data_IF_083483518328
#
_entry.id   IF_083483518328
#
_cell.length_a   1.000
_cell.length_b   1.000
_cell.length_c   1.000
_cell.angle_alpha   90.00
_cell.angle_beta   90.00
_cell.angle_gamma   90.00
#
_symmetry.space_group_name_H-M   'P 1'
#
loop_
_entity.id
_entity.type
_entity.pdbx_description
1 polymer ?
#
# COMPACT_ATOMS: atom_id res chain seq x y z
N UNK A 1 -2.42 -27.39 -37.92
CA UNK A 1 -2.58 -26.23 -38.90
C UNK A 1 -1.89 -24.66 -37.84
N UNK A 2 -0.75 -24.89 -37.83
CA UNK A 2 -0.46 -22.90 -37.53
C UNK A 2 -0.67 -22.35 -37.74
N UNK A 3 -1.69 -21.29 -36.43
CA UNK A 3 -1.93 -20.16 -36.50
C UNK A 3 -0.85 -19.49 -36.67
N UNK A 4 0.14 -18.52 -37.94
CA UNK A 4 1.06 -17.58 -37.99
C UNK A 4 0.74 -16.64 -37.30
N UNK A 5 0.85 -16.76 -35.72
CA UNK A 5 0.89 -15.70 -34.61
C UNK A 5 1.47 -14.59 -34.87
N UNK A 6 1.33 -13.34 -35.30
CA UNK A 6 2.13 -12.37 -35.80
C UNK A 6 2.90 -12.00 -34.67
N UNK A 7 4.48 -12.27 -34.74
CA UNK A 7 5.33 -12.23 -33.53
C UNK A 7 5.01 -10.87 -33.43
N UNK A 8 5.30 -10.46 -31.71
CA UNK A 8 4.87 -9.18 -31.19
C UNK A 8 6.28 -8.18 -30.94
N UNK A 9 6.38 -7.57 -32.03
CA UNK A 9 7.75 -6.28 -32.16
C UNK A 9 7.95 -5.47 -31.03
N UNK A 10 8.68 -5.50 -30.29
CA UNK A 10 8.58 -4.81 -28.99
C UNK A 10 9.43 -3.35 -29.80
N UNK A 11 9.98 -2.29 -28.85
CA UNK A 11 10.97 -1.01 -28.85
C UNK A 11 12.06 -1.72 -28.97
N UNK A 12 13.28 -0.63 -29.36
CA UNK A 12 14.44 -1.59 -29.19
C UNK A 12 15.23 -2.05 -30.37
N UNK A 13 14.12 -2.21 -31.27
CA UNK A 13 13.99 -2.66 -32.24
C UNK A 13 14.44 -5.06 -32.03
N UNK A 14 13.39 -5.11 -30.93
CA UNK A 14 13.67 -6.30 -30.19
C UNK A 14 12.17 -7.30 -30.57
N UNK A 15 12.11 -8.32 -30.59
CA UNK A 15 10.70 -9.38 -30.36
C UNK A 15 10.48 -9.90 -29.16
N UNK A 16 9.11 -10.12 -29.14
CA UNK A 16 9.02 -10.91 -27.67
C UNK A 16 9.47 -12.33 -27.89
N UNK A 17 10.03 -13.11 -28.19
CA UNK A 17 10.57 -14.70 -28.42
C UNK A 17 12.45 -14.33 -27.42
N UNK A 18 12.57 -13.16 -27.95
CA UNK A 18 13.78 -12.87 -27.19
C UNK A 18 14.16 -12.67 -26.15
N UNK A 19 12.76 -12.43 -25.23
CA UNK A 19 13.20 -12.27 -23.86
C UNK A 19 12.77 -13.78 -23.18
N UNK A 20 12.59 -14.50 -23.69
CA UNK A 20 12.80 -16.26 -23.90
C UNK A 20 14.33 -16.68 -23.13
N UNK A 21 15.17 -15.56 -24.00
CA UNK A 21 16.55 -16.29 -24.47
C UNK A 21 17.54 -15.62 -23.69
N UNK A 22 18.55 -16.41 -23.47
CA UNK A 22 19.89 -15.06 -22.96
C UNK A 22 20.47 -14.24 -23.45
N UNK A 23 20.88 -14.38 -25.07
CA UNK A 23 21.21 -13.24 -25.74
C UNK A 23 19.84 -12.19 -25.54
N UNK A 24 18.74 -12.57 -26.37
CA UNK A 24 18.11 -11.60 -25.83
C UNK A 24 18.22 -10.50 -24.94
N UNK A 25 17.93 -11.34 -23.62
CA UNK A 25 18.26 -10.44 -21.99
C UNK A 25 19.41 -9.86 -22.27
N UNK A 26 20.66 -10.22 -22.55
CA UNK A 26 21.88 -9.82 -22.76
C UNK A 26 21.31 -8.25 -23.15
N UNK A 27 20.76 -8.27 -24.62
CA UNK A 27 20.74 -6.97 -25.81
C UNK A 27 19.67 -6.09 -24.77
N UNK A 28 18.79 -6.61 -24.46
CA UNK A 28 17.86 -6.15 -23.48
C UNK A 28 18.07 -5.41 -22.39
N UNK A 29 19.46 -5.56 -21.77
CA UNK A 29 20.41 -5.14 -20.04
C UNK A 29 20.92 -4.10 -20.64
N UNK A 30 21.55 -3.92 -22.19
CA UNK A 30 22.09 -3.12 -22.85
C UNK A 30 21.37 -2.09 -23.63
N UNK A 31 20.51 -2.01 -23.68
CA UNK A 31 19.43 -0.90 -24.07
C UNK A 31 19.04 -0.24 -22.66
N UNK A 32 18.51 -0.87 -21.46
CA UNK A 32 18.61 -0.81 -20.70
C UNK A 32 19.85 0.21 -20.01
N UNK A 33 21.04 -0.07 -20.18
CA UNK A 33 21.92 0.66 -19.49
C UNK A 33 22.06 2.08 -20.23
N UNK A 34 22.03 1.91 -21.85
CA UNK A 34 22.03 3.16 -22.39
C UNK A 34 20.88 3.85 -22.35
N UNK A 35 19.84 3.22 -21.98
CA UNK A 35 18.37 4.78 -20.88
C UNK A 35 19.19 4.92 -19.81
N UNK A 36 19.49 4.28 -18.57
CA UNK A 36 19.85 5.00 -17.64
C UNK A 36 21.34 5.61 -17.94
N UNK A 37 22.25 5.68 -18.71
CA UNK A 37 23.32 6.62 -19.19
C UNK A 37 22.55 8.08 -19.06
N UNK A 38 21.87 7.71 -20.42
CA UNK A 38 21.19 9.57 -20.96
C UNK A 38 20.37 9.74 -19.35
N UNK A 39 20.03 9.83 -18.31
CA UNK A 39 18.94 10.24 -17.92
C UNK A 39 19.88 9.91 -16.50
N UNK A 40 20.44 9.22 -15.95
CA UNK A 40 21.45 9.13 -14.65
C UNK A 40 21.98 8.44 -14.44
N UNK A 41 23.38 8.78 -14.92
CA UNK A 41 24.86 8.43 -15.63
C UNK A 41 25.23 7.81 -14.22
N UNK A 42 25.14 8.54 -12.99
CA UNK A 42 25.75 8.07 -11.91
C UNK A 42 24.87 6.68 -11.09
N UNK A 43 23.87 6.63 -11.07
CA UNK A 43 22.69 5.57 -11.11
C UNK A 43 23.30 4.07 -12.03
N UNK A 44 23.34 4.34 -13.28
CA UNK A 44 23.80 3.26 -13.71
C UNK A 44 25.33 2.96 -13.50
N UNK A 45 26.40 3.94 -13.31
CA UNK A 45 27.61 3.69 -12.52
C UNK A 45 27.31 2.50 -10.95
N UNK A 46 26.57 2.88 -10.23
CA UNK A 46 25.92 2.22 -9.31
C UNK A 46 25.16 0.91 -9.59
N UNK A 47 24.38 0.53 -10.36
CA UNK A 47 24.18 -0.58 -10.45
C UNK A 47 25.22 -1.70 -11.17
N UNK A 48 26.12 -0.91 -12.38
CA UNK A 48 27.23 -1.57 -12.69
C UNK A 48 27.95 -2.01 -11.81
N UNK A 49 28.28 -1.03 -10.39
CA UNK A 49 29.57 -1.19 -9.49
C UNK A 49 28.53 -2.61 -8.82
N UNK A 50 27.35 -2.38 -8.12
CA UNK A 50 26.63 -3.70 -7.68
C UNK A 50 26.57 -4.88 -8.73
N UNK A 51 26.62 -4.40 -9.41
CA UNK A 51 26.57 -5.88 -10.66
C UNK A 51 27.75 -6.80 -10.07
N UNK A 52 28.71 -5.96 -10.34
CA UNK A 52 30.57 -6.67 -10.23
C UNK A 52 30.61 -7.07 -8.61
N UNK A 53 30.25 -6.27 -8.18
CA UNK A 53 30.34 -6.81 -6.27
C UNK A 53 29.49 -6.98 -5.70
N UNK A 54 28.13 -7.35 -5.98
CA UNK A 54 27.20 -7.62 -5.04
C UNK A 54 27.52 -8.02 -3.61
N UNK A 55 28.13 -8.32 -3.47
CA UNK A 55 28.64 -8.79 -1.89
C UNK A 55 29.22 -7.73 -1.05
N UNK A 56 29.43 -6.77 -2.03
CA UNK A 56 30.08 -5.40 -1.24
C UNK A 56 28.97 -4.39 -0.82
N UNK A 57 27.43 -5.03 -1.43
CA UNK A 57 26.47 -3.78 -0.74
C UNK A 57 25.70 -4.56 0.68
N UNK A 58 25.62 -3.34 1.93
CA UNK A 58 24.63 -3.62 2.70
C UNK A 58 23.21 -3.88 2.32
N UNK A 59 22.23 -4.68 2.66
CA UNK A 59 21.15 -4.72 2.80
C UNK A 59 20.26 -3.26 2.03
N UNK A 60 20.72 -2.60 2.97
CA UNK A 60 19.97 -1.24 3.30
C UNK A 60 20.12 -0.58 2.07
N UNK A 61 21.86 -0.51 1.41
CA UNK A 61 22.37 0.10 0.00
C UNK A 61 21.40 -0.86 -0.94
N UNK A 62 21.22 -1.90 -1.06
CA UNK A 62 20.77 -2.54 -1.72
C UNK A 62 19.53 -1.86 -2.36
N UNK A 63 18.52 -2.22 -1.08
CA UNK A 63 16.82 -1.84 -1.39
C UNK A 63 16.84 -0.26 -1.72
N UNK A 64 17.91 1.06 -1.54
CA UNK A 64 18.19 2.18 -2.10
C UNK A 64 18.37 2.12 -3.22
N UNK A 65 19.44 1.05 -3.37
CA UNK A 65 19.58 1.24 -5.06
C UNK A 65 18.43 0.60 -5.98
N UNK A 66 17.78 0.17 -5.42
CA UNK A 66 16.34 -1.03 -5.85
C UNK A 66 15.47 0.16 -6.45
N UNK A 67 14.81 0.68 -5.22
CA UNK A 67 14.18 1.97 -4.97
C UNK A 67 14.32 2.89 -5.89
N UNK A 68 15.20 3.40 -6.50
CA UNK A 68 16.19 4.55 -6.95
C UNK A 68 16.14 4.06 -8.34
N UNK A 69 15.97 2.79 -8.72
CA UNK A 69 16.04 2.22 -10.20
C UNK A 69 14.53 1.75 -10.33
N UNK A 70 13.45 1.96 -9.63
CA UNK A 70 12.32 1.69 -9.37
C UNK A 70 11.65 2.59 -10.80
N UNK A 71 11.66 3.97 -10.82
CA UNK A 71 10.86 4.55 -11.68
C UNK A 71 11.64 4.63 -13.18
N UNK A 72 12.84 4.01 -13.54
CA UNK A 72 13.72 3.68 -14.74
C UNK A 72 13.55 2.67 -15.01
N UNK A 73 13.01 1.39 -14.25
CA UNK A 73 12.23 0.28 -14.79
C UNK A 73 11.10 0.80 -15.30
N UNK A 74 10.56 0.93 -14.47
CA UNK A 74 8.90 1.40 -15.10
C UNK A 74 8.76 1.87 -16.34
N UNK A 75 9.67 2.86 -16.42
CA UNK A 75 9.69 3.61 -18.00
C UNK A 75 10.41 2.85 -19.18
N UNK A 76 11.24 2.04 -18.85
CA UNK A 76 11.77 1.37 -19.65
C UNK A 76 11.31 0.04 -20.36
N UNK A 77 10.13 0.03 -19.40
CA UNK A 77 9.65 -1.52 -19.46
C UNK A 77 7.95 -0.85 -20.32
N UNK A 78 7.79 0.19 -20.03
CA UNK A 78 6.49 1.02 -20.62
C UNK A 78 6.84 0.89 -22.03
N UNK A 79 8.16 1.84 -22.70
CA UNK A 79 8.15 1.98 -24.18
C UNK A 79 8.62 0.66 -24.17
N UNK A 80 9.83 -0.73 -23.83
CA UNK A 80 9.62 -1.40 -24.18
C UNK A 80 8.52 -2.47 -24.85
N UNK A 81 7.58 -2.38 -24.08
CA UNK A 81 5.80 -2.69 -24.36
C UNK A 81 5.14 -1.84 -24.82
N UNK A 82 5.59 -0.51 -25.25
CA UNK A 82 4.33 0.79 -25.91
C UNK A 82 3.26 0.73 -25.08
N UNK A 83 3.62 0.66 -23.93
CA UNK A 83 1.98 0.99 -22.78
C UNK A 83 2.52 2.57 -22.31
N UNK A 84 3.57 3.49 -22.48
CA UNK A 84 3.94 4.72 -21.85
C UNK A 84 1.85 5.34 -21.50
N UNK A 85 1.64 5.55 -22.41
CA UNK A 85 0.28 6.44 -22.01
C UNK A 85 -0.76 5.56 -21.10
N UNK A 86 -0.39 4.56 -21.00
CA UNK A 86 -1.36 3.95 -19.94
C UNK A 86 -0.73 3.79 -18.54
N UNK A 87 0.99 3.94 -18.36
CA UNK A 87 1.42 3.68 -17.55
C UNK A 87 1.74 5.24 -16.83
N UNK A 88 1.52 6.24 -17.99
CA UNK A 88 1.08 7.58 -17.07
C UNK A 88 -0.66 7.59 -16.50
N UNK A 89 -1.18 7.46 -17.64
CA UNK A 89 -2.73 7.07 -17.07
C UNK A 89 -2.52 6.56 -15.39
N UNK A 90 -2.09 5.21 -15.40
CA UNK A 90 -2.59 4.73 -13.97
C UNK A 90 -1.26 5.53 -12.98
N UNK A 91 -0.14 5.86 -13.03
CA UNK A 91 0.29 7.10 -12.22
C UNK A 91 -0.44 8.66 -11.90
N UNK A 92 -1.26 9.02 -12.86
CA UNK A 92 -1.79 10.12 -12.83
C UNK A 92 -3.47 9.80 -12.12
N UNK A 93 -3.94 8.75 -11.60
CA UNK A 93 -4.49 7.80 -10.89
C UNK A 93 -4.14 7.40 -9.60
N UNK A 94 -2.66 7.57 -9.26
CA UNK A 94 -2.25 7.86 -8.17
C UNK A 94 -2.19 8.88 -7.40
N UNK A 95 -1.61 9.62 -8.20
CA UNK A 95 -1.53 10.70 -7.70
C UNK A 95 -3.05 11.96 -7.56
N UNK A 96 -3.82 11.68 -8.12
CA UNK A 96 -5.31 12.25 -7.80
C UNK A 96 -6.17 11.57 -6.56
N UNK A 97 -5.19 10.59 -5.93
CA UNK A 97 -5.82 10.01 -4.45
C UNK A 97 -4.64 10.25 -3.56
N UNK A 98 -4.06 10.86 -3.80
CA UNK A 98 -2.89 11.25 -2.84
C UNK A 98 -3.19 12.16 -1.98
N UNK A 99 -4.13 13.39 -2.10
CA UNK A 99 -4.56 14.05 -0.94
C UNK A 99 -4.91 13.40 0.63
N UNK A 100 -6.06 12.32 -0.02
CA UNK A 100 -6.46 11.53 0.81
C UNK A 100 -5.53 10.90 1.88
N UNK A 101 -4.44 10.19 1.77
CA UNK A 101 -3.41 9.09 2.21
C UNK A 101 -2.86 10.22 2.89
N UNK A 102 -2.56 11.40 2.75
CA UNK A 102 -1.80 13.26 3.12
C UNK A 102 -2.60 13.00 4.57
N UNK A 103 -3.38 13.46 4.11
CA UNK A 103 -4.92 14.02 4.96
C UNK A 103 -5.32 13.12 5.92
N UNK A 104 -5.51 12.25 5.74
CA UNK A 104 -5.62 10.93 6.62
C UNK A 104 -4.91 10.91 8.05
N UNK A 105 -3.54 10.95 7.56
CA UNK A 105 -2.18 10.70 8.52
C UNK A 105 -2.20 12.05 9.20
N UNK A 106 -2.03 13.04 8.26
CA UNK A 106 -1.61 14.21 9.03
C UNK A 106 -2.57 15.04 9.68
N UNK A 107 -3.72 15.22 9.20
CA UNK A 107 -5.17 16.15 9.46
C UNK A 107 -5.62 14.90 10.36
N UNK A 108 -6.84 13.90 9.75
CA UNK A 108 -7.57 13.15 10.48
C UNK A 108 -6.66 12.44 11.69
N UNK A 109 -5.99 11.92 11.81
CA UNK A 109 -6.04 10.88 12.92
C UNK A 109 -4.59 11.17 14.03
N UNK A 110 -3.97 12.37 13.20
CA UNK A 110 -2.63 13.23 14.09
C UNK A 110 -3.55 14.56 14.76
N UNK A 111 -4.10 14.73 14.32
CA UNK A 111 -4.99 16.32 14.69
C UNK A 111 -6.38 16.09 14.76
N UNK A 112 -7.15 15.95 14.73
CA UNK A 112 -8.39 15.66 14.96
C UNK A 112 -8.74 14.56 15.85
N UNK A 113 -8.50 13.67 15.41
CA UNK A 113 -8.97 12.60 16.27
C UNK A 113 -8.06 12.51 17.55
N UNK A 114 -6.30 13.16 17.59
CA UNK A 114 -5.45 13.15 18.61
C UNK A 114 -6.26 14.40 19.86
N UNK A 115 -6.40 15.75 19.07
CA UNK A 115 -7.07 17.19 19.63
C UNK A 115 -8.29 16.53 20.30
N UNK A 116 -9.56 16.27 19.74
CA UNK A 116 -10.88 16.11 20.16
C UNK A 116 -11.06 14.14 20.57
N UNK A 117 -11.67 14.27 21.86
CA UNK A 117 -11.45 12.71 22.26
C UNK A 117 -12.82 12.24 21.75
N UNK A 118 -13.29 10.99 22.12
CA UNK A 118 -14.53 10.24 21.88
C UNK A 118 -16.05 10.96 22.21
N UNK A 119 -15.55 11.63 23.33
CA UNK A 119 -16.67 12.07 24.36
C UNK A 119 -16.89 13.56 24.33
N UNK A 120 -16.18 14.30 23.86
CA UNK A 120 -16.28 15.36 22.80
C UNK A 120 -17.06 15.35 21.58
N UNK A 121 -16.34 14.48 21.03
CA UNK A 121 -16.77 14.11 19.22
C UNK A 121 -18.68 13.71 19.10
N UNK A 122 -19.04 13.19 20.54
CA UNK A 122 -20.44 13.22 20.95
C UNK A 122 -21.29 14.19 20.72
N UNK A 123 -20.42 15.15 21.33
CA UNK A 123 -21.61 16.56 21.71
C UNK A 123 -21.34 17.58 19.92
N UNK A 124 -20.49 16.86 19.02
CA UNK A 124 -20.58 17.30 17.54
C UNK A 124 -21.82 16.98 16.73
N UNK A 125 -22.19 18.31 16.49
CA UNK A 125 -23.66 18.21 15.26
C UNK A 125 -22.49 18.21 13.90
N UNK A 126 -22.48 16.75 13.68
CA UNK A 126 -21.57 16.25 12.03
C UNK A 126 -22.90 16.41 11.02
N UNK A 127 -23.49 16.44 11.03
CA UNK A 127 -25.10 16.66 10.09
C UNK A 127 -24.87 18.27 9.80
N UNK A 128 -24.64 19.27 10.33
CA UNK A 128 -24.95 20.49 10.53
C UNK A 128 -23.08 21.08 9.51
N UNK A 129 -21.63 20.52 10.48
CA UNK A 129 -20.57 20.87 9.70
C UNK A 129 -20.34 20.05 8.48
N UNK A 130 -21.48 18.84 8.28
CA UNK A 130 -21.22 18.19 6.69
C UNK A 130 -21.65 19.29 6.17
N UNK A 131 -23.27 19.99 6.38
CA UNK A 131 -23.80 20.83 5.26
C UNK A 131 -22.96 21.86 4.90
N UNK A 132 -22.43 22.98 5.68
CA UNK A 132 -21.16 24.10 6.17
C UNK A 132 -19.75 23.70 5.67
N UNK A 133 -18.93 21.98 5.63
CA UNK A 133 -18.22 21.90 4.53
C UNK A 133 -18.82 21.76 3.01
N UNK A 134 -19.88 20.88 2.53
CA UNK A 134 -20.53 21.01 1.39
C UNK A 134 -20.87 22.27 0.63
N UNK A 135 -21.09 23.71 1.90
CA UNK A 135 -20.98 24.56 1.21
C UNK A 135 -19.89 25.58 0.78
N UNK A 136 -18.83 25.43 1.43
CA UNK A 136 -17.29 25.54 1.81
C UNK A 136 -16.47 24.94 0.14
N UNK A 137 -17.25 23.87 -0.28
CA UNK A 137 -16.84 23.19 -1.48
C UNK A 137 -17.54 23.44 -2.57
N UNK A 138 -18.50 24.23 -2.89
CA UNK A 138 -19.26 24.51 -3.88
C UNK A 138 -20.58 23.59 -4.22
N UNK A 139 -20.73 22.52 -3.09
CA UNK A 139 -22.40 22.15 -3.05
C UNK A 139 -21.92 21.06 -3.24
N UNK A 140 -21.25 20.18 -2.90
CA UNK A 140 -20.62 18.41 -3.09
C UNK A 140 -19.58 18.27 -1.73
N UNK A 141 -20.25 16.91 -1.02
CA UNK A 141 -19.29 16.28 0.05
C UNK A 141 -18.76 15.09 -0.55
N UNK A 142 -17.21 15.00 -0.92
CA UNK A 142 -16.65 13.51 -0.38
C UNK A 142 -15.58 13.76 -0.37
N UNK A 143 -14.60 12.14 0.12
CA UNK A 143 -13.43 12.17 0.77
C UNK A 143 -12.22 12.83 0.14
N UNK A 144 -12.68 12.61 -1.20
CA UNK A 144 -11.41 13.09 -2.22
C UNK A 144 -11.45 14.84 -2.05
N UNK A 145 -12.49 15.18 -2.27
CA UNK A 145 -12.88 17.00 -2.19
C UNK A 145 -12.78 17.53 -0.80
N UNK A 146 -12.65 17.02 0.23
CA UNK A 146 -12.18 17.17 1.36
C UNK A 146 -10.51 17.19 1.84
N UNK A 147 -10.33 16.50 1.26
CA UNK A 147 -8.61 16.10 1.26
C UNK A 147 -8.50 17.20 0.82
N UNK A 148 -8.48 17.44 -0.84
CA UNK A 148 -8.24 18.62 -1.67
C UNK A 148 -8.14 19.75 -0.86
N UNK A 149 -9.80 20.11 -0.44
CA UNK A 149 -9.46 21.34 0.23
C UNK A 149 -8.77 21.67 1.46
N UNK A 150 -8.51 20.33 2.45
CA UNK A 150 -8.18 20.61 3.33
C UNK A 150 -6.54 20.70 3.45
N UNK A 151 -5.88 19.58 2.57
CA UNK A 151 -4.51 19.72 2.01
C UNK A 151 -4.33 21.73 1.17
N UNK A 152 -5.38 22.38 0.91
CA UNK A 152 -5.16 23.85 0.21
C UNK A 152 -5.16 24.84 0.99
N UNK A 153 -6.09 24.08 2.05
CA UNK A 153 -5.87 25.44 3.66
C UNK A 153 -5.23 25.01 4.71
N UNK A 154 -4.47 24.24 4.82
CA UNK A 154 -2.85 23.83 5.06
C UNK A 154 -1.72 24.56 4.92
N UNK A 155 -1.85 25.46 3.46
CA UNK A 155 -0.80 26.01 2.78
C UNK A 155 -0.69 27.18 3.37
N UNK A 156 -1.98 27.73 3.82
CA UNK A 156 -2.20 29.33 4.82
C UNK A 156 -3.15 28.88 5.54
N UNK A 157 -2.84 28.28 7.29
CA UNK A 157 -3.72 28.03 8.45
C UNK A 157 -3.98 29.48 8.93
N UNK A 158 -3.02 30.30 8.60
CA UNK A 158 -3.75 31.65 9.48
C UNK A 158 -5.26 32.27 8.68
N UNK A 159 -5.00 32.28 7.55
CA UNK A 159 -6.45 32.75 6.26
C UNK A 159 -7.38 32.04 6.24
N UNK A 160 -7.10 30.53 6.71
CA UNK A 160 -8.31 29.51 6.94
C UNK A 160 -8.24 29.02 8.14
N UNK A 161 -7.98 29.71 9.02
CA UNK A 161 -8.27 29.34 10.73
C UNK A 161 -9.84 28.28 10.84
N UNK A 162 -11.05 29.37 10.39
CA UNK A 162 -12.31 28.63 10.19
C UNK A 162 -13.06 27.67 9.75
N UNK A 163 -12.29 27.93 8.06
CA UNK A 163 -12.37 26.51 8.06
C UNK A 163 -12.24 25.26 8.27
N UNK A 164 -10.31 24.97 8.73
CA UNK A 164 -10.02 24.16 9.42
C UNK A 164 -10.46 23.48 10.44
N UNK A 165 -10.93 25.20 11.13
CA UNK A 165 -11.58 24.01 12.79
C UNK A 165 -12.86 23.32 12.53
N UNK A 166 -13.76 24.02 11.21
CA UNK A 166 -15.09 23.05 11.40
C UNK A 166 -14.76 21.81 10.97
N UNK A 167 -13.37 21.63 9.76
CA UNK A 167 -13.04 20.53 9.29
C UNK A 167 -12.30 19.60 10.37
N UNK A 168 -11.60 20.09 11.24
CA UNK A 168 -11.35 19.38 12.52
C UNK A 168 -12.65 18.29 12.89
N UNK A 169 -13.09 19.91 13.35
CA UNK A 169 -14.54 19.26 14.53
C UNK A 169 -15.24 17.95 13.85
N UNK A 170 -15.45 18.08 12.12
CA UNK A 170 -16.16 17.18 11.34
C UNK A 170 -15.50 15.97 11.67
N UNK A 171 -14.07 15.82 10.89
CA UNK A 171 -13.46 15.34 11.04
C UNK A 171 -13.03 14.30 12.29
N UNK A 172 -12.81 14.58 13.69
CA UNK A 172 -13.45 14.41 14.72
C UNK A 172 -14.69 13.48 15.15
N UNK A 173 -15.97 14.15 14.62
CA UNK A 173 -16.67 13.52 14.60
C UNK A 173 -17.02 12.55 13.97
N UNK A 174 -16.68 12.43 12.80
CA UNK A 174 -16.75 11.59 11.64
C UNK A 174 -16.04 10.19 11.93
N UNK A 175 -14.69 10.05 12.75
CA UNK A 175 -13.55 9.41 13.12
C UNK A 175 -14.08 8.27 14.44
N UNK A 176 -14.69 9.18 15.36
CA UNK A 176 -15.18 8.58 16.76
C UNK A 176 -16.56 8.24 16.78
N UNK A 177 -17.01 8.63 16.68
CA UNK A 177 -18.65 8.36 16.89
C UNK A 177 -19.37 7.75 15.87
N UNK A 178 -20.23 7.08 16.54
CA UNK A 178 -20.97 5.59 15.56
C UNK A 178 -21.43 6.12 14.91
N UNK A 179 -22.52 7.57 14.60
CA UNK A 179 -22.97 7.78 13.42
C UNK A 179 -22.55 8.43 12.26
N UNK A 180 -20.79 8.95 12.73
CA UNK A 180 -19.66 9.49 11.68
C UNK A 180 -19.26 8.21 11.41
N UNK A 181 -19.18 7.07 11.74
CA UNK A 181 -18.48 5.79 11.56
C UNK A 181 -19.51 4.91 10.41
N UNK A 182 -20.67 5.28 10.26
CA UNK A 182 -21.81 4.95 9.78
C UNK A 182 -22.56 5.56 8.80
N UNK A 183 -21.92 6.66 8.48
CA UNK A 183 -22.31 7.73 7.45
C UNK A 183 -20.71 7.53 6.51
N UNK A 184 -19.54 7.02 7.35
CA UNK A 184 -18.45 7.04 6.24
C UNK A 184 -17.90 5.69 6.34
N UNK A 185 -18.79 4.74 6.48
CA UNK A 185 -18.69 3.36 6.41
C UNK A 185 -17.54 2.50 5.21
N UNK A 186 -18.08 3.07 3.91
CA UNK A 186 -17.40 2.56 2.92
C UNK A 186 -15.79 3.89 2.67
N UNK A 187 -15.70 4.59 3.24
CA UNK A 187 -14.84 5.75 2.79
C UNK A 187 -13.19 5.16 4.15
N UNK A 188 -12.37 5.73 3.27
CA UNK A 188 -11.67 5.41 3.96
C UNK A 188 -10.54 6.35 4.79
N UNK A 189 -10.99 8.04 4.72
CA UNK A 189 -10.42 8.75 5.13
C UNK A 189 -10.38 9.04 6.74
N UNK A 190 -11.88 8.37 7.39
CA UNK A 190 -12.18 8.49 8.39
C UNK A 190 -11.92 7.41 9.30
N UNK A 191 -11.45 6.16 8.54
CA UNK A 191 -11.39 5.09 9.15
C UNK A 191 -10.23 4.68 10.43
N UNK A 192 -10.40 4.53 11.29
CA UNK A 192 -9.38 4.18 12.67
C UNK A 192 -8.92 2.46 11.93
N UNK A 193 -7.51 2.09 12.13
CA UNK A 193 -6.81 0.59 12.19
C UNK A 193 -7.26 0.32 13.57
N UNK A 194 -8.35 -0.84 13.42
CA UNK A 194 -8.69 -1.70 14.69
C UNK A 194 -8.04 -2.51 14.79
N UNK A 195 -7.29 -2.34 16.47
CA UNK A 195 -6.87 -3.84 16.95
C UNK A 195 -7.67 -5.32 16.30
N UNK A 196 -7.10 -6.19 16.07
CA UNK A 196 -7.10 -7.71 15.75
C UNK A 196 -7.15 -8.39 17.41
N UNK A 197 -8.46 -8.57 16.98
CA UNK A 197 -9.39 -9.54 18.23
C UNK A 197 -8.89 -11.30 18.33
N UNK A 198 -7.75 -11.36 18.19
CA UNK A 198 -7.66 -12.97 17.64
C UNK A 198 -8.55 -14.43 17.79
N UNK A 199 -9.42 -13.95 18.79
CA UNK A 199 -10.84 -14.93 19.06
C UNK A 199 -11.85 -14.71 18.48
N UNK A 200 -11.96 -13.18 17.45
CA UNK A 200 -12.96 -12.53 16.99
C UNK A 200 -13.05 -12.13 15.98
N UNK A 201 -12.39 -12.79 14.64
CA UNK A 201 -11.92 -12.17 13.57
C UNK A 201 -12.71 -12.60 12.26
N UNK A 202 -13.98 -13.05 12.94
CA UNK A 202 -15.24 -12.41 11.61
C UNK A 202 -16.36 -11.67 11.99
N UNK A 203 -16.10 -10.45 12.01
CA UNK A 203 -16.88 -9.18 12.66
C UNK A 203 -18.32 -9.20 12.23
N UNK A 204 -18.86 -9.80 11.45
CA UNK A 204 -20.43 -10.43 10.90
C UNK A 204 -20.78 -11.54 11.55
N UNK A 205 -20.22 -12.29 12.02
CA UNK A 205 -20.53 -13.43 13.36
C UNK A 205 -21.52 -12.90 14.36
N UNK A 206 -22.57 -13.62 14.77
CA UNK A 206 -23.13 -12.96 15.57
C UNK A 206 -23.41 -14.97 16.54
N UNK A 207 -23.22 -14.47 17.70
CA UNK A 207 -23.11 -15.69 18.66
C UNK A 207 -24.72 -15.60 19.24
N UNK A 208 -25.33 -16.73 19.75
CA UNK A 208 -26.36 -17.44 20.28
C UNK A 208 -25.94 -18.68 20.87
N UNK A 209 -26.78 -18.59 21.89
CA UNK A 209 -26.82 -19.98 22.59
C UNK A 209 -28.57 -20.55 22.17
N UNK A 210 -28.22 -21.97 21.71
CA UNK A 210 -29.72 -22.83 21.63
C UNK A 210 -29.17 -23.74 22.23
N UNK A 211 -30.74 -24.78 23.01
CA UNK A 211 -30.46 -26.03 23.76
C UNK A 211 -28.91 -25.92 24.55
N UNK A 212 -28.52 -25.31 25.53
CA UNK A 212 -27.02 -25.24 26.22
C UNK A 212 -25.99 -25.16 25.50
N UNK A 213 -25.90 -24.86 24.09
CA UNK A 213 -24.14 -24.82 23.51
C UNK A 213 -24.60 -23.16 22.56
N UNK A 214 -23.52 -23.12 22.35
CA UNK A 214 -23.02 -21.88 21.74
C UNK A 214 -23.04 -22.08 20.24
N UNK A 215 -23.79 -20.84 19.28
CA UNK A 215 -24.01 -21.22 17.86
C UNK A 215 -23.44 -19.98 17.72
N UNK A 216 -22.60 -19.96 16.40
CA UNK A 216 -22.56 -18.94 15.75
C UNK A 216 -23.00 -18.94 14.69
N UNK A 217 -23.73 -17.84 13.90
CA UNK A 217 -24.13 -17.40 12.67
C UNK A 217 -23.60 -16.32 11.90
N UNK A 218 -23.76 -16.23 10.76
CA UNK A 218 -23.66 -14.99 9.95
C UNK A 218 -24.92 -13.67 9.92
N UNK A 219 -24.24 -12.31 9.83
CA UNK A 219 -26.03 -11.43 10.35
C UNK A 219 -26.67 -11.84 8.88
N UNK A 220 -27.70 -12.07 8.58
CA UNK A 220 -28.14 -12.37 7.23
C UNK A 220 -27.98 -11.11 5.93
N UNK A 221 -28.22 -9.84 6.81
CA UNK A 221 -27.80 -8.96 5.55
C UNK A 221 -26.14 -9.26 5.34
N UNK A 222 -25.31 -9.93 5.47
CA UNK A 222 -23.91 -9.88 5.15
C UNK A 222 -23.42 -11.59 4.44
N UNK A 223 -24.71 -12.38 4.30
CA UNK A 223 -24.61 -13.43 3.58
C UNK A 223 -24.75 -13.27 2.25
N UNK A 224 -23.18 -13.91 1.80
CA UNK A 224 -22.48 -14.17 -0.15
C UNK A 224 -23.47 -15.39 0.07
N UNK A 225 -24.31 -15.34 -1.16
CA UNK A 225 -24.86 -16.66 -2.25
C UNK A 225 -23.84 -16.50 -3.12
N UNK A 226 -22.65 -18.15 -2.88
CA UNK A 226 -22.37 -18.34 -3.94
C UNK A 226 -22.23 -18.98 -5.74
N UNK A 227 -22.66 -18.11 -6.30
CA UNK A 227 -23.19 -18.58 -7.52
C UNK A 227 -21.85 -18.95 -8.47
N UNK A 228 -21.84 -19.88 -8.94
CA UNK A 228 -20.88 -20.62 -10.11
C UNK A 228 -19.22 -20.56 -9.53
N UNK A 229 -18.45 -20.34 -10.65
CA UNK A 229 -17.20 -20.61 -9.93
C UNK A 229 -16.12 -19.52 -10.23
N UNK A 230 -16.94 -18.20 -10.38
CA UNK A 230 -16.13 -16.76 -10.05
C UNK A 230 -15.50 -16.24 -8.89
N UNK A 231 -15.01 -15.28 -8.85
CA UNK A 231 -14.41 -14.98 -7.05
C UNK A 231 -16.02 -14.17 -6.44
N UNK A 232 -15.68 -14.53 -5.39
CA UNK A 232 -17.21 -14.20 -4.25
C UNK A 232 -16.43 -12.79 -3.54
N UNK A 233 -15.00 -12.64 -3.55
CA UNK A 233 -15.06 -11.21 -3.00
C UNK A 233 -13.66 -10.85 -4.54
N UNK A 234 -13.99 -9.48 -4.77
CA UNK A 234 -13.32 -8.78 -5.38
C UNK A 234 -12.20 -7.87 -5.22
N UNK A 235 -12.20 -8.17 -3.90
CA UNK A 235 -10.80 -7.69 -2.72
C UNK A 235 -11.04 -6.08 -2.90
N UNK A 236 -9.89 -4.82 -3.09
CA UNK A 236 -10.02 -4.05 -2.43
C UNK A 236 -9.76 -2.98 -3.83
N UNK A 237 -10.10 -1.75 -3.93
CA UNK A 237 -10.37 -1.09 -5.18
C UNK A 237 -8.51 -0.35 -5.07
N UNK A 238 -8.45 0.35 -5.88
CA UNK A 238 -7.48 0.84 -6.08
C UNK A 238 -7.26 2.36 -4.65
N UNK A 239 -8.28 3.04 -4.78
CA UNK A 239 -8.21 3.63 -3.56
C UNK A 239 -8.21 2.89 -1.68
N UNK A 240 -8.08 1.46 -1.82
CA UNK A 240 -7.85 0.79 -0.77
C UNK A 240 -6.58 0.30 -0.44
N UNK A 241 -6.04 -0.39 -1.66
CA UNK A 241 -4.84 -0.99 -1.93
C UNK A 241 -4.25 0.26 -1.48
N UNK A 242 -3.79 1.43 -1.97
CA UNK A 242 -3.12 2.42 -1.46
C UNK A 242 -3.44 3.50 -0.77
N UNK A 243 -4.65 2.89 0.34
CA UNK A 243 -4.48 3.00 1.96
C UNK A 243 -3.70 2.20 2.64
N UNK A 244 -3.67 0.69 2.17
CA UNK A 244 -2.56 -0.06 2.45
C UNK A 244 -1.40 0.35 2.52
N UNK A 245 -0.55 0.59 1.29
CA UNK A 245 0.12 0.82 0.92
C UNK A 245 1.12 2.36 1.85
N UNK A 246 -0.05 3.20 2.10
CA UNK A 246 0.47 4.44 2.89
C UNK A 246 0.07 4.06 4.48
N UNK A 247 -0.51 3.10 4.64
CA UNK A 247 -0.62 2.88 6.35
C UNK A 247 1.27 1.67 6.55
N UNK A 248 1.64 1.28 5.20
CA UNK A 248 2.97 0.76 5.95
C UNK A 248 4.43 2.39 6.17
N UNK A 249 4.75 1.87 7.13
CA UNK A 249 5.47 2.93 8.07
C UNK A 249 6.93 2.73 6.95
N UNK A 250 7.28 1.98 6.25
CA UNK A 250 8.29 2.26 4.87
C UNK A 250 9.88 1.72 6.53
N UNK A 251 9.36 0.51 6.73
CA UNK A 251 10.56 0.56 8.12
C UNK A 251 11.87 -0.39 7.18
N UNK A 252 11.84 -0.58 5.90
CA UNK A 252 13.24 -1.17 5.43
C UNK A 252 14.46 0.10 5.95
N UNK A 253 14.27 1.65 5.74
CA UNK A 253 14.82 2.29 5.81
C UNK A 253 15.33 2.22 7.49
N UNK A 254 15.01 1.50 8.01
CA UNK A 254 15.79 1.39 9.62
C UNK A 254 15.98 0.35 9.78
N UNK A 255 16.03 -0.52 8.74
CA UNK A 255 16.27 -2.63 8.69
C UNK A 255 15.61 -3.03 9.67
N UNK A 256 14.22 -2.93 10.14
CA UNK A 256 12.81 -3.54 10.81
C UNK A 256 12.26 -3.47 10.20
N UNK A 257 12.17 -4.27 8.89
CA UNK A 257 11.64 -4.80 7.96
C UNK A 257 10.72 -5.81 8.74
N UNK A 258 9.70 -6.52 9.57
CA UNK A 258 9.74 -7.43 10.35
C UNK A 258 8.43 -8.36 9.20
N UNK A 259 8.00 -7.56 7.98
CA UNK A 259 6.82 -8.43 7.53
C UNK A 259 7.74 -9.16 6.43
N UNK A 260 9.38 -8.75 5.98
CA UNK A 260 10.13 -9.35 5.27
C UNK A 260 10.79 -10.76 6.17
N UNK A 261 11.64 -9.76 7.00
CA UNK A 261 12.65 -10.83 7.92
C UNK A 261 12.16 -11.23 9.33
N UNK A 262 10.62 -11.49 9.43
CA UNK A 262 10.15 -11.65 10.39
C UNK A 262 10.83 -10.75 12.00
N UNK A 263 10.02 -11.29 13.04
CA UNK A 263 9.39 -10.61 14.67
C UNK A 263 10.92 -11.25 15.55
N UNK A 264 11.42 -10.68 15.06
CA UNK A 264 12.58 -11.21 16.59
C UNK A 264 12.66 -10.94 17.61
N UNK A 265 13.09 -12.00 18.46
CA UNK A 265 13.15 -11.58 19.99
C UNK A 265 13.64 -10.17 20.92
N UNK A 266 13.60 -9.95 21.37
CA UNK A 266 14.82 -8.93 22.00
C UNK A 266 16.39 -10.15 22.57
N UNK A 267 17.21 -9.64 22.37
CA UNK A 267 18.14 -9.99 23.02
C UNK A 267 18.39 -10.07 24.40
N UNK A 268 18.54 -10.97 25.62
CA UNK A 268 18.51 -11.08 26.48
C UNK A 268 19.56 -9.57 27.38
N UNK A 269 19.53 -8.92 27.54
CA UNK A 269 20.56 -7.97 28.21
C UNK A 269 21.85 -8.39 29.15
N UNK A 270 21.48 -9.47 29.73
CA UNK A 270 22.29 -10.35 30.83
C UNK A 270 22.38 -11.65 30.64
N UNK A 271 22.43 -12.35 29.31
CA UNK A 271 22.27 -13.63 29.12
C UNK A 271 23.16 -14.19 28.09
N UNK A 272 23.63 -14.79 27.89
CA UNK A 272 24.29 -15.57 26.36
C UNK A 272 23.42 -15.18 25.19
N UNK A 273 23.35 -14.91 24.11
CA UNK A 273 22.59 -14.61 22.92
C UNK A 273 22.28 -16.58 22.75
N UNK A 274 20.62 -16.13 22.31
CA UNK A 274 20.10 -17.14 21.76
C UNK A 274 21.24 -18.48 20.86
N UNK A 275 21.31 -20.05 21.29
CA UNK A 275 22.58 -20.76 20.45
C UNK A 275 21.30 -21.05 19.41
N UNK A 276 21.67 -20.57 18.05
CA UNK A 276 20.96 -20.93 17.11
C UNK A 276 20.04 -19.69 16.27
N UNK A 277 19.52 -20.17 15.31
CA UNK A 277 19.14 -18.90 14.58
C UNK A 277 17.81 -18.30 15.09
N UNK A 278 18.45 -16.70 14.77
CA UNK A 278 17.72 -15.57 15.59
C UNK A 278 15.93 -15.83 15.90
N UNK A 279 15.94 -16.22 17.35
CA UNK A 279 14.64 -16.57 17.83
C UNK A 279 13.95 -16.02 17.13
N UNK A 280 12.64 -16.20 16.96
CA UNK A 280 11.62 -15.45 16.34
C UNK A 280 10.19 -15.66 17.57
N UNK A 281 9.85 -13.93 17.58
CA UNK A 281 8.52 -14.12 18.59
C UNK A 281 7.42 -15.18 17.86
N UNK A 282 6.62 -15.63 18.54
CA UNK A 282 5.54 -16.30 18.62
C UNK A 282 4.15 -15.69 18.82
N UNK A 283 2.89 -15.64 18.20
CA UNK A 283 1.82 -15.15 18.09
C UNK A 283 1.26 -16.41 19.47
N UNK A 284 0.12 -15.04 19.59
CA UNK A 284 -1.11 -15.77 20.56
C UNK A 284 -1.32 -17.56 20.49
N UNK A 285 -1.46 -17.91 19.05
CA UNK A 285 -1.30 -19.18 18.78
C UNK A 285 0.02 -20.33 18.56
N UNK A 286 0.96 -19.65 19.42
CA UNK A 286 2.30 -20.19 19.38
C UNK A 286 2.96 -20.50 17.87
N UNK A 287 2.43 -19.38 17.07
CA UNK A 287 3.05 -19.96 15.35
C UNK A 287 4.05 -18.94 15.60
N UNK A 288 5.41 -18.99 15.10
CA UNK A 288 6.37 -18.38 14.79
C UNK A 288 6.10 -17.51 13.66
N UNK A 289 6.83 -15.97 13.99
CA UNK A 289 6.56 -15.11 13.08
C UNK A 289 7.85 -14.42 12.44
N UNK A 290 8.18 -15.42 11.28
CA UNK A 290 9.33 -15.47 10.77
C UNK A 290 9.51 -14.57 9.66
N UNK A 291 8.43 -14.28 9.34
CA UNK A 291 8.21 -13.03 7.91
C UNK A 291 7.96 -14.00 6.97
N UNK A 292 8.49 -13.20 5.41
CA UNK A 292 7.80 -13.32 4.42
C UNK A 292 8.73 -14.77 3.72
N UNK A 293 8.27 -16.07 3.94
CA UNK A 293 9.39 -17.03 3.02
C UNK A 293 10.22 -17.12 2.16
N UNK A 294 10.46 -16.00 0.69
CA UNK A 294 10.94 -15.57 -0.16
C UNK A 294 11.67 -14.09 0.62
N UNK A 295 11.76 -13.64 1.61
CA UNK A 295 12.38 -12.45 2.07
C UNK A 295 11.75 -11.15 0.84
N UNK A 296 10.68 -11.22 0.54
CA UNK A 296 10.27 -9.93 -0.37
C UNK A 296 10.16 -8.81 0.45
N UNK A 297 10.47 -8.11 -0.17
CA UNK A 297 10.86 -6.64 -0.26
C UNK A 297 10.03 -5.66 -0.45
N UNK A 298 9.12 -6.39 0.72
CA UNK A 298 7.32 -5.67 1.33
C UNK A 298 7.59 -3.96 1.10
N UNK A 299 8.35 -3.81 1.92
CA UNK A 299 8.32 -2.36 1.96
C UNK A 299 8.94 -1.69 1.37
N UNK A 300 9.81 -1.81 0.16
CA UNK A 300 10.13 -1.38 -0.59
C UNK A 300 9.05 -1.36 -1.88
N UNK A 301 8.25 -2.61 -1.84
CA UNK A 301 7.54 -2.08 -3.12
C UNK A 301 5.85 -1.42 -2.40
N UNK A 302 6.23 -1.32 -1.48
CA UNK A 302 4.67 -0.77 -0.88
C UNK A 302 5.96 1.20 -1.11
N UNK A 303 6.67 1.47 -0.69
CA UNK A 303 7.42 3.15 -0.92
C UNK A 303 6.97 3.28 -2.50
N UNK A 304 7.28 2.43 -3.50
CA UNK A 304 7.24 2.56 -5.01
C UNK A 304 5.89 3.00 -5.22
N UNK A 305 4.68 2.02 -4.82
CA UNK A 305 3.10 1.91 -5.20
C UNK A 305 2.85 3.13 -4.69
N UNK A 306 3.21 3.38 -3.40
CA UNK A 306 2.63 4.49 -2.46
C UNK A 306 3.51 5.86 -3.26
N UNK A 307 4.27 5.80 -4.17
CA UNK A 307 4.84 7.22 -5.15
C UNK A 307 4.36 7.33 -6.56
N UNK A 308 3.42 5.97 -6.78
CA UNK A 308 2.73 6.40 -8.35
C UNK A 308 3.39 5.09 -8.77
N UNK A 309 4.65 4.49 -8.88
CA UNK A 309 5.36 3.73 -9.60
C UNK A 309 5.12 2.30 -8.99
N UNK A 310 3.31 1.86 -10.07
CA UNK A 310 2.85 0.56 -9.93
C UNK A 310 3.90 -0.51 -10.54
N UNK A 311 4.29 -0.34 -11.81
CA UNK A 311 5.20 -1.61 -12.65
C UNK A 311 6.06 -1.70 -11.51
N UNK A 312 7.02 -0.45 -11.36
CA UNK A 312 8.40 -0.74 -10.33
C UNK A 312 8.27 -1.35 -9.29
N UNK A 313 6.51 -1.26 -8.43
CA UNK A 313 6.52 -2.04 -6.72
C UNK A 313 6.25 -3.75 -7.24
N UNK A 314 5.74 -3.83 -9.07
CA UNK A 314 5.30 -4.92 -9.21
C UNK A 314 6.94 -5.58 -9.79
N UNK A 315 7.67 -4.61 -10.60
CA UNK A 315 9.13 -5.37 -10.79
C UNK A 315 9.77 -6.10 -9.39
N UNK A 316 9.88 -4.99 -8.29
CA UNK A 316 10.33 -5.25 -7.09
C UNK A 316 9.75 -6.10 -6.45
N UNK A 317 8.24 -6.90 -6.53
CA UNK A 317 7.83 -7.97 -5.79
C UNK A 317 8.18 -9.29 -6.70
N UNK A 318 8.55 -9.29 -8.40
CA UNK A 318 9.05 -10.27 -9.14
C UNK A 318 10.40 -10.44 -8.91
N UNK A 319 11.27 -10.07 -8.31
CA UNK A 319 12.92 -9.97 -7.89
C UNK A 319 13.05 -10.90 -7.05
N UNK A 320 12.24 -11.44 -6.16
CA UNK A 320 12.20 -11.90 -4.95
C UNK A 320 10.81 -13.21 -5.39
N UNK A 321 9.85 -13.11 -5.62
CA UNK A 321 8.87 -13.43 -6.35
C UNK A 321 8.10 -13.36 -7.99
N UNK A 322 8.64 -14.67 -8.73
CA UNK A 322 8.17 -14.49 -10.13
C UNK A 322 6.35 -14.58 -9.86
N UNK A 323 6.31 -15.48 -8.73
CA UNK A 323 4.77 -16.04 -8.85
C UNK A 323 3.87 -15.36 -7.80
N UNK A 324 3.92 -13.84 -7.95
CA UNK A 324 3.08 -12.84 -7.19
C UNK A 324 1.81 -13.00 -7.28
N UNK A 325 1.15 -13.19 -8.74
CA UNK A 325 -0.21 -13.58 -8.90
C UNK A 325 -0.55 -14.44 -8.42
N UNK A 326 -0.23 -15.75 -8.49
CA UNK A 326 -0.28 -17.04 -7.84
C UNK A 326 -0.48 -16.81 -5.82
N UNK A 327 0.77 -15.98 -5.18
CA UNK A 327 0.94 -16.25 -3.98
C UNK A 327 0.17 -15.07 -3.29
N UNK A 328 0.55 -13.62 -4.05
CA UNK A 328 -0.60 -12.54 -3.71
C UNK A 328 -2.14 -12.26 -3.73
N UNK A 329 -2.91 -13.66 -4.85
CA UNK A 329 -3.82 -13.73 -4.96
C UNK A 329 -4.84 -14.38 -3.71
N UNK A 330 -6.05 -14.26 -3.47
CA UNK A 330 -6.56 -14.98 -2.51
C UNK A 330 -7.79 -15.81 -2.91
#
# INVERSE_FOLDING_TARGET
>A
MNSGGSILNLDFGMQFPQLYTRDGLRTLDQCFLQEIEAAAPVLRNQLQQARQQPDALTPLQESTLLIALGPYVETFVAKLFKIEAQVAALASTHHALAPLYVIKRQFVQRTAAKKIKPEEAESIDGPLLHAQLAELFGGKFDELTFAQYVQHWLEDEALHAEPLEIAKRYAAWAFHTRAGQAAHRDDILFREAHDIHPENLVPSAQKSNQDGYSVFTIKPTRIRRRDGFALTDHGTSLRGALDQANYCIFCHAQGKDSCSKGLKEKLPKDGPPPEGKAAYKKSVFNVTQAGCPLSEKISEFHALKASGHAVAALAMITVDNPMAAATGHR
#
